data_IF_930823236489
#
_entry.id   IF_930823236489
#
_cell.length_a   1.000
_cell.length_b   1.000
_cell.length_c   1.000
_cell.angle_alpha   90.00
_cell.angle_beta   90.00
_cell.angle_gamma   90.00
#
_symmetry.space_group_name_H-M   'P 1'
#
loop_
_entity.id
_entity.type
_entity.pdbx_description
1 polymer ?
#
# COMPACT_ATOMS: atom_id res chain seq x y z
N UNK A 1 -2.41 -9.11 -72.86
CA UNK A 1 -2.77 -9.69 -71.64
C UNK A 1 -1.89 -10.65 -70.80
N UNK A 2 -1.01 -9.78 -70.09
CA UNK A 2 0.03 -10.70 -69.89
C UNK A 2 0.41 -9.29 -68.48
N UNK A 3 -0.29 -9.09 -67.35
CA UNK A 3 -0.10 -8.06 -66.57
C UNK A 3 -0.17 -8.33 -64.63
N UNK A 4 -0.83 -9.40 -64.94
CA UNK A 4 -1.59 -10.18 -63.65
C UNK A 4 -0.92 -10.89 -62.50
N UNK A 5 -0.04 -11.63 -63.37
CA UNK A 5 0.72 -12.20 -62.04
C UNK A 5 1.88 -11.92 -61.39
N UNK A 6 2.49 -10.23 -62.18
CA UNK A 6 3.69 -9.49 -61.52
C UNK A 6 3.16 -9.00 -60.45
N UNK A 7 2.01 -8.24 -60.12
CA UNK A 7 1.50 -7.93 -58.79
C UNK A 7 1.81 -8.45 -57.64
N UNK A 8 0.87 -9.99 -57.73
CA UNK A 8 0.84 -11.18 -56.57
C UNK A 8 2.03 -11.59 -56.70
N UNK A 9 3.32 -11.34 -57.07
CA UNK A 9 4.82 -11.88 -56.44
C UNK A 9 5.34 -11.05 -55.57
N UNK A 10 5.27 -9.22 -55.88
CA UNK A 10 5.31 -8.31 -55.19
C UNK A 10 4.48 -8.23 -53.77
N UNK A 11 3.23 -8.79 -53.75
CA UNK A 11 2.41 -8.60 -52.73
C UNK A 11 2.64 -9.29 -51.48
N UNK A 12 3.15 -10.40 -52.00
CA UNK A 12 3.85 -11.98 -51.14
C UNK A 12 5.11 -11.16 -50.87
N UNK A 13 6.03 -10.62 -51.05
CA UNK A 13 7.68 -10.51 -50.62
C UNK A 13 7.08 -8.92 -49.77
N UNK A 14 6.28 -8.04 -50.48
CA UNK A 14 5.83 -7.29 -49.17
C UNK A 14 5.31 -7.55 -47.92
N UNK A 15 4.44 -8.63 -48.00
CA UNK A 15 4.21 -8.95 -46.55
C UNK A 15 5.09 -10.06 -45.63
N UNK A 16 5.84 -10.62 -46.47
CA UNK A 16 7.15 -11.31 -45.48
C UNK A 16 8.03 -9.99 -44.65
N UNK A 17 7.83 -8.74 -45.41
CA UNK A 17 8.91 -7.85 -44.70
C UNK A 17 8.17 -6.95 -43.53
N UNK A 18 7.15 -7.21 -43.31
CA UNK A 18 6.13 -6.45 -42.05
C UNK A 18 6.17 -7.49 -40.80
N UNK A 19 6.22 -9.06 -41.12
CA UNK A 19 6.32 -9.66 -40.27
C UNK A 19 7.58 -9.85 -39.43
N UNK A 20 9.07 -9.10 -40.05
CA UNK A 20 10.18 -9.37 -39.62
C UNK A 20 10.57 -7.84 -38.30
N UNK A 21 9.62 -7.10 -38.14
CA UNK A 21 9.27 -6.18 -36.89
C UNK A 21 9.18 -6.48 -35.35
N UNK A 22 10.25 -7.70 -35.04
CA UNK A 22 10.12 -8.04 -33.88
C UNK A 22 10.48 -6.93 -33.09
N UNK A 23 9.36 -6.18 -32.39
CA UNK A 23 9.86 -5.49 -31.15
C UNK A 23 10.85 -5.75 -30.50
N UNK A 24 11.87 -5.45 -30.29
CA UNK A 24 12.83 -6.01 -29.26
C UNK A 24 12.46 -5.25 -28.03
N UNK A 25 11.56 -6.15 -27.70
CA UNK A 25 10.81 -5.50 -26.03
C UNK A 25 12.50 -6.09 -25.25
N UNK A 26 12.98 -5.35 -25.26
CA UNK A 26 14.14 -4.87 -24.31
C UNK A 26 12.97 -4.78 -22.82
N UNK A 27 12.29 -5.31 -22.14
CA UNK A 27 12.08 -5.22 -21.00
C UNK A 27 13.04 -4.55 -19.95
N UNK A 28 13.04 -2.90 -19.97
CA UNK A 28 13.95 -2.63 -18.83
C UNK A 28 13.33 -2.78 -17.85
N UNK A 29 13.91 -3.69 -16.93
CA UNK A 29 13.77 -4.05 -15.45
C UNK A 29 14.13 -2.73 -15.17
N UNK A 30 12.62 -2.38 -14.69
CA UNK A 30 13.43 -0.96 -13.36
C UNK A 30 12.69 -1.39 -12.37
N UNK A 31 14.35 -1.48 -11.80
CA UNK A 31 14.59 -1.57 -10.60
C UNK A 31 14.29 -0.26 -10.16
N UNK A 32 13.35 -0.18 -9.42
CA UNK A 32 13.08 0.85 -8.46
C UNK A 32 13.87 0.62 -7.09
N UNK A 33 15.16 1.18 -6.97
CA UNK A 33 15.97 0.77 -6.06
C UNK A 33 14.88 2.07 -4.84
N UNK A 34 14.95 1.31 -3.74
CA UNK A 34 13.85 1.90 -2.74
C UNK A 34 14.92 2.99 -2.15
N UNK A 35 14.52 4.28 -1.87
CA UNK A 35 15.29 5.12 -1.62
C UNK A 35 15.98 4.96 0.21
N UNK A 36 16.87 5.83 0.20
CA UNK A 36 17.69 5.24 1.30
C UNK A 36 17.00 5.92 2.89
N UNK A 37 16.13 6.59 2.62
CA UNK A 37 15.50 7.37 3.69
C UNK A 37 14.34 5.55 4.17
N UNK A 38 14.10 4.57 3.24
CA UNK A 38 13.44 3.80 3.56
C UNK A 38 14.20 2.71 3.62
N UNK A 39 15.21 2.40 2.90
CA UNK A 39 16.25 1.18 2.81
C UNK A 39 17.03 1.23 4.44
N UNK A 40 17.43 2.17 4.95
CA UNK A 40 17.95 2.38 6.12
C UNK A 40 17.36 1.74 7.30
N UNK A 41 15.99 1.73 7.42
CA UNK A 41 15.45 1.05 8.64
C UNK A 41 14.09 -0.08 8.09
N UNK A 42 15.13 -1.08 7.22
CA UNK A 42 14.73 -2.51 6.34
C UNK A 42 15.31 -3.83 7.40
N UNK A 43 16.09 -3.08 8.59
CA UNK A 43 16.78 -3.93 9.38
C UNK A 43 14.95 -4.43 10.76
N UNK A 44 14.47 -3.10 10.61
CA UNK A 44 12.88 -3.17 11.43
C UNK A 44 12.05 -4.47 10.91
N UNK A 45 11.88 -4.49 10.00
CA UNK A 45 11.46 -5.79 8.93
C UNK A 45 12.00 -7.39 9.75
N UNK A 46 12.71 -7.69 10.27
CA UNK A 46 13.24 -8.94 11.05
C UNK A 46 12.55 -8.94 12.61
N UNK A 47 12.02 -8.18 13.34
CA UNK A 47 11.03 -7.83 14.37
C UNK A 47 9.59 -8.23 13.84
N UNK A 48 9.08 -9.22 14.89
CA UNK A 48 7.90 -9.52 14.62
C UNK A 48 7.02 -8.44 15.84
N UNK A 49 5.82 -8.41 15.36
CA UNK A 49 4.94 -7.37 15.95
C UNK A 49 4.68 -7.06 17.61
N UNK A 50 4.91 -5.70 17.84
CA UNK A 50 5.63 -5.14 19.45
C UNK A 50 4.36 -5.88 20.81
N UNK A 51 3.50 -6.12 19.94
CA UNK A 51 2.18 -7.27 21.19
C UNK A 51 3.08 -8.44 21.28
N UNK A 52 3.75 -9.11 20.59
CA UNK A 52 4.34 -10.18 20.41
C UNK A 52 5.23 -10.81 21.54
N UNK A 53 6.17 -9.35 21.95
CA UNK A 53 6.90 -9.30 22.76
C UNK A 53 6.76 -9.36 24.32
N UNK A 54 5.00 -9.17 24.47
CA UNK A 54 4.96 -9.07 26.15
C UNK A 54 4.48 -10.87 26.48
N UNK A 55 4.95 -10.92 27.22
CA UNK A 55 5.10 -12.41 28.24
C UNK A 55 3.42 -11.83 28.85
N UNK A 56 2.82 -12.39 28.09
CA UNK A 56 1.32 -12.97 28.74
C UNK A 56 1.14 -13.78 29.92
N UNK A 57 2.35 -14.79 29.99
CA UNK A 57 2.32 -16.25 31.02
C UNK A 57 2.23 -15.27 32.61
N UNK A 58 3.16 -14.27 32.58
CA UNK A 58 3.51 -13.24 33.50
C UNK A 58 2.50 -11.92 33.79
N UNK A 59 2.56 -11.60 32.41
CA UNK A 59 1.47 -10.26 32.54
C UNK A 59 0.03 -10.32 32.30
N UNK A 60 -0.51 -11.11 32.22
CA UNK A 60 -1.81 -11.99 31.67
C UNK A 60 -2.88 -10.48 31.14
N UNK A 61 -3.19 -10.00 32.12
CA UNK A 61 -3.76 -8.70 32.15
C UNK A 61 -3.22 -7.81 31.36
N UNK A 62 -1.87 -7.50 30.99
CA UNK A 62 -1.37 -6.20 30.66
C UNK A 62 -1.67 -5.80 28.95
N UNK A 63 -2.13 -4.80 28.80
CA UNK A 63 -2.62 -4.27 26.89
C UNK A 63 -1.54 -3.28 26.96
N UNK A 64 -1.33 -3.24 25.73
CA UNK A 64 -0.07 -2.43 25.22
C UNK A 64 -0.88 -1.70 24.14
N UNK A 65 -1.23 0.02 24.54
CA UNK A 65 -2.36 0.71 23.76
C UNK A 65 -1.35 1.54 23.17
N UNK A 66 -2.18 2.50 22.08
CA UNK A 66 -1.33 3.52 21.69
C UNK A 66 -2.69 4.41 21.20
N UNK A 67 -2.05 5.67 21.14
CA UNK A 67 -2.89 6.87 20.43
C UNK A 67 -2.72 6.74 18.94
N UNK A 68 -4.17 7.21 18.69
CA UNK A 68 -4.18 7.60 17.01
C UNK A 68 -4.98 8.75 16.15
N UNK A 69 -4.52 9.11 15.82
CA UNK A 69 -5.89 9.85 14.90
C UNK A 69 -7.35 9.80 14.02
N UNK A 70 -7.95 9.88 15.22
CA UNK A 70 -9.39 8.74 14.13
C UNK A 70 -9.82 9.35 12.84
N UNK A 71 -9.27 10.32 12.15
CA UNK A 71 -9.45 10.08 10.74
C UNK A 71 -8.06 8.99 9.80
N UNK A 72 -7.30 9.14 10.65
CA UNK A 72 -6.26 8.18 9.73
C UNK A 72 -6.23 7.02 10.36
N UNK A 73 -6.81 6.27 11.13
CA UNK A 73 -7.63 5.23 11.68
C UNK A 73 -8.63 4.73 11.12
N UNK A 74 -9.53 5.93 10.41
CA UNK A 74 -10.85 5.39 9.78
C UNK A 74 -10.71 5.12 8.14
N UNK A 75 -9.61 5.64 7.48
CA UNK A 75 -8.75 5.42 6.38
C UNK A 75 -8.80 4.16 5.84
N UNK A 76 -8.10 3.37 6.75
CA UNK A 76 -8.22 2.04 6.34
C UNK A 76 -6.61 2.02 6.37
N UNK A 77 -5.89 2.56 6.10
CA UNK A 77 -4.58 2.92 5.10
C UNK A 77 -3.64 2.21 6.61
N UNK A 78 -2.55 2.64 6.14
CA UNK A 78 -1.04 2.32 7.03
C UNK A 78 -1.04 2.53 8.51
N UNK A 79 -2.08 3.60 8.82
CA UNK A 79 -2.14 3.71 10.29
C UNK A 79 -2.60 2.41 11.13
N UNK A 80 -4.14 2.46 10.64
CA UNK A 80 -4.50 1.24 10.84
C UNK A 80 -4.12 0.09 10.99
N UNK A 81 -3.31 -0.89 9.83
CA UNK A 81 -2.66 -1.68 9.70
C UNK A 81 -1.28 -2.05 11.04
N UNK A 82 -0.76 -1.19 11.11
CA UNK A 82 0.20 -1.28 12.59
C UNK A 82 0.08 -0.61 13.38
N UNK A 83 -1.19 0.04 13.74
CA UNK A 83 -2.18 -0.06 15.01
C UNK A 83 -2.72 -1.29 15.26
N UNK A 84 -2.91 -1.65 14.68
CA UNK A 84 -3.79 -3.25 14.66
C UNK A 84 -2.88 -4.62 14.87
N UNK A 85 -1.71 -4.46 13.93
CA UNK A 85 -0.58 -5.61 14.58
C UNK A 85 -0.04 -5.64 15.10
N UNK A 86 0.39 -4.37 15.74
CA UNK A 86 1.59 -4.05 17.00
C UNK A 86 1.07 -4.28 18.20
N UNK A 87 -0.26 -3.65 18.68
CA UNK A 87 -1.29 -2.98 20.33
C UNK A 87 -2.33 -4.07 19.82
N UNK A 88 -2.86 -3.93 21.20
CA UNK A 88 -4.04 -4.44 21.81
C UNK A 88 -5.02 -3.69 21.67
N UNK A 89 -4.61 -2.47 21.95
CA UNK A 89 -5.86 -1.31 22.20
C UNK A 89 -4.92 -0.04 21.55
N UNK A 90 -6.58 0.81 20.74
CA UNK A 90 -6.44 2.59 20.46
C UNK A 90 -6.79 2.88 20.94
N UNK A 91 -6.83 4.05 21.28
CA UNK A 91 -7.52 5.23 21.78
C UNK A 91 -7.37 6.70 20.76
N UNK A 92 -8.48 6.93 20.82
CA UNK A 92 -8.77 8.28 19.15
C UNK A 92 -8.65 9.24 20.16
N UNK A 93 -6.84 9.82 19.91
CA UNK A 93 -6.89 11.14 20.31
C UNK A 93 -7.73 12.51 20.59
N UNK A 94 -7.53 12.80 19.93
CA UNK A 94 -8.70 14.08 20.36
C UNK A 94 -9.88 14.23 19.97
N UNK A 95 -10.33 13.22 18.62
CA UNK A 95 -11.99 13.01 18.81
C UNK A 95 -12.33 12.76 19.63
N UNK A 96 -12.15 11.59 21.03
CA UNK A 96 -12.88 11.63 22.13
C UNK A 96 -12.63 12.15 23.19
N UNK A 97 -12.59 13.67 23.18
CA UNK A 97 -12.10 14.65 23.99
C UNK A 97 -13.47 15.21 24.09
N UNK A 98 -13.99 15.68 25.49
CA UNK A 98 -15.08 16.59 25.80
C UNK A 98 -15.22 17.80 24.86
N UNK A 99 -14.66 18.57 24.71
CA UNK A 99 -14.75 19.47 23.69
C UNK A 99 -14.64 19.20 22.34
N UNK A 100 -14.42 17.67 21.75
CA UNK A 100 -14.41 17.16 20.76
C UNK A 100 -16.14 17.09 20.47
N UNK A 101 -16.94 16.39 21.27
CA UNK A 101 -18.14 15.55 21.73
C UNK A 101 -19.34 16.40 21.95
N UNK A 102 -19.31 17.25 22.90
CA UNK A 102 -19.83 18.37 23.44
C UNK A 102 -19.67 19.83 23.15
N UNK A 103 -20.88 20.25 22.43
CA UNK A 103 -21.21 21.80 21.81
C UNK A 103 -21.37 22.44 23.03
N UNK A 104 -21.31 23.53 23.41
CA UNK A 104 -21.21 24.73 24.06
C UNK A 104 -22.91 24.76 24.70
N UNK A 105 -24.12 23.73 23.90
CA UNK A 105 -24.74 24.01 23.95
C UNK A 105 -25.49 22.78 24.95
N UNK A 106 -24.63 22.28 25.18
CA UNK A 106 -24.84 20.53 25.86
C UNK A 106 -25.07 19.74 24.46
N UNK A 107 -24.98 19.78 23.71
CA UNK A 107 -25.73 18.95 22.43
C UNK A 107 -24.89 17.93 21.91
N UNK A 108 -24.63 16.67 21.97
CA UNK A 108 -23.50 15.63 21.36
C UNK A 108 -23.41 14.97 20.36
N UNK A 109 -22.55 14.85 19.71
CA UNK A 109 -22.05 14.56 18.70
C UNK A 109 -21.20 13.71 18.41
N UNK A 110 -21.46 12.25 18.04
CA UNK A 110 -20.60 11.16 18.00
C UNK A 110 -19.82 10.92 16.39
N UNK A 111 -19.94 11.73 16.10
CA UNK A 111 -20.37 11.45 14.23
C UNK A 111 -18.67 11.40 13.42
N UNK A 112 -17.58 11.44 14.35
CA UNK A 112 -16.14 11.87 13.83
C UNK A 112 -15.89 10.44 13.27
#
# INVERSE_FOLDING_TARGET
MIMKNSINKYFGLALLFISASCADDKFVDFKTEKPESIAQYEYLNAYDALKTYIDRSTHPNFKLGTGVAANDFLKGEMVRSVAVANFDEVVAGNAMKYASIVADDGSMDFGT
#
